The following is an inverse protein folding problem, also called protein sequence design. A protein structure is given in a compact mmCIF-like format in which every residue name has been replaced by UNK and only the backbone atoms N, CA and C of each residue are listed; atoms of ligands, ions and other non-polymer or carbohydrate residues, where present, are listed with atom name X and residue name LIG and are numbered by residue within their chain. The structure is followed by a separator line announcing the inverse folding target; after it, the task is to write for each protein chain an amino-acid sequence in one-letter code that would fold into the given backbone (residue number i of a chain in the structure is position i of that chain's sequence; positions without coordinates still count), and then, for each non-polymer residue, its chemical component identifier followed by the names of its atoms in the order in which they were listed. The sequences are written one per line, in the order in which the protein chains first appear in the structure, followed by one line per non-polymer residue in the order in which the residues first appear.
data_IF_267362168506
#
_entry.id   IF_267362168506
#
_cell.length_a   1.000
_cell.length_b   1.000
_cell.length_c   1.000
_cell.angle_alpha   90.00
_cell.angle_beta   90.00
_cell.angle_gamma   90.00
#
_symmetry.space_group_name_H-M   'P 1'
#
loop_
_entity.id
_entity.type
_entity.pdbx_description
1 polymer ?
#
# COMPACT_ATOMS: atom_id res chain seq x y z
N UNK A 1 1.52 -60.87 29.22
CA UNK A 1 0.97 -59.24 28.44
C UNK A 1 0.78 -59.96 26.94
N UNK A 2 -0.47 -59.78 26.21
CA UNK A 2 -0.95 -60.06 25.15
C UNK A 2 -0.22 -58.79 24.00
N UNK A 3 0.05 -59.56 22.63
CA UNK A 3 0.80 -59.16 21.62
C UNK A 3 0.08 -58.39 20.90
N UNK A 4 -1.19 -58.74 20.79
CA UNK A 4 -2.69 -58.41 19.79
C UNK A 4 -2.98 -57.01 20.08
N UNK A 5 -2.90 -56.58 21.90
CA UNK A 5 -3.28 -55.12 21.91
C UNK A 5 -2.55 -54.05 21.44
N UNK A 6 -1.17 -54.31 20.86
CA UNK A 6 -0.14 -53.85 20.60
C UNK A 6 -0.29 -53.12 19.23
N UNK A 7 -0.76 -54.53 18.06
CA UNK A 7 -0.87 -54.24 16.76
C UNK A 7 -2.15 -53.18 16.61
N UNK A 8 -3.47 -53.96 17.17
CA UNK A 8 -4.12 -53.05 17.35
C UNK A 8 -4.82 -51.34 17.54
N UNK A 9 -3.72 -51.30 18.70
CA UNK A 9 -3.40 -49.69 19.26
C UNK A 9 -2.71 -48.83 18.00
N UNK A 10 -1.41 -49.66 17.27
CA UNK A 10 -0.53 -48.73 16.03
C UNK A 10 -1.59 -48.68 14.98
N UNK A 11 -2.24 -50.08 14.55
CA UNK A 11 -3.23 -49.42 13.98
C UNK A 11 -4.64 -47.77 13.63
N UNK A 12 -4.97 -48.24 14.90
CA UNK A 12 -5.53 -46.91 15.21
C UNK A 12 -4.55 -45.52 15.26
N UNK A 13 -3.45 -45.46 15.62
CA UNK A 13 -2.62 -44.13 15.63
C UNK A 13 -2.01 -43.96 14.38
N UNK A 14 -2.19 -45.20 13.46
CA UNK A 14 -1.36 -44.72 12.01
C UNK A 14 -3.26 -44.10 11.16
N UNK A 15 -3.91 -45.11 11.34
CA UNK A 15 -5.22 -45.25 10.56
C UNK A 15 -6.00 -43.33 11.04
N UNK A 16 -5.97 -42.64 12.14
CA UNK A 16 -6.27 -41.63 12.69
C UNK A 16 -6.08 -40.44 11.47
N UNK A 17 -6.66 -39.55 10.99
CA UNK A 17 -6.54 -38.59 10.33
C UNK A 17 -5.37 -37.79 10.84
N UNK A 18 -4.81 -37.08 10.60
CA UNK A 18 -3.65 -36.10 11.21
C UNK A 18 -4.57 -34.65 11.70
N UNK A 19 -4.72 -34.15 12.34
CA UNK A 19 -5.11 -33.18 13.19
C UNK A 19 -4.54 -31.97 12.35
N UNK A 20 -4.93 -31.40 11.69
CA UNK A 20 -3.71 -29.99 11.36
C UNK A 20 -3.29 -29.34 12.95
N UNK A 21 -1.98 -29.66 13.21
CA UNK A 21 -1.62 -28.61 14.63
C UNK A 21 -1.51 -27.34 14.28
N UNK A 22 -2.74 -26.66 14.70
CA UNK A 22 -2.15 -24.89 14.47
C UNK A 22 -1.40 -24.94 15.31
N UNK A 23 -0.22 -24.40 14.46
CA UNK A 23 1.29 -23.74 15.37
C UNK A 23 0.13 -22.55 16.34
N UNK A 24 1.09 -22.19 17.67
CA UNK A 24 0.40 -21.04 18.65
C UNK A 24 1.33 -20.17 17.82
N UNK A 25 2.15 -19.90 17.26
CA UNK A 25 2.98 -18.65 16.32
C UNK A 25 2.84 -18.90 14.85
N UNK A 26 1.78 -19.72 14.19
CA UNK A 26 1.42 -19.57 12.60
C UNK A 26 0.75 -18.26 12.28
N UNK A 27 1.15 -17.35 12.06
CA UNK A 27 0.65 -16.18 11.49
C UNK A 27 -0.40 -17.02 10.64
N UNK A 28 -2.16 -15.94 11.35
CA UNK A 28 -3.23 -16.53 10.41
C UNK A 28 -2.87 -16.31 9.08
N UNK A 29 -3.78 -16.53 8.18
CA UNK A 29 -4.19 -17.09 6.55
C UNK A 29 -4.56 -15.34 6.38
N UNK A 30 -4.31 -15.01 5.32
CA UNK A 30 -4.70 -13.41 5.61
C UNK A 30 -6.19 -13.66 4.10
N UNK A 31 -7.24 -13.45 5.00
CA UNK A 31 -8.27 -14.12 3.53
C UNK A 31 -8.31 -12.73 2.82
N UNK A 32 -8.89 -12.39 1.69
CA UNK A 32 -8.89 -11.66 0.84
C UNK A 32 -9.90 -11.13 0.85
N UNK A 33 -10.75 -9.68 0.76
CA UNK A 33 -12.29 -9.46 0.76
C UNK A 33 -12.44 -8.38 -0.03
N UNK A 34 -11.26 -7.54 -0.40
CA UNK A 34 -11.21 -6.97 -1.79
C UNK A 34 -9.95 -7.42 -2.96
N UNK A 35 -10.22 -7.07 -3.98
CA UNK A 35 -9.46 -7.53 -4.99
C UNK A 35 -9.63 -6.21 -6.43
N UNK A 36 -8.29 -5.42 -6.22
CA UNK A 36 -8.44 -5.02 -7.87
C UNK A 36 -7.59 -5.71 -8.54
N UNK A 37 -8.22 -6.04 -9.67
CA UNK A 37 -7.45 -7.00 -10.93
C UNK A 37 -7.39 -6.03 -12.30
N UNK A 38 -6.13 -5.86 -12.95
CA UNK A 38 -5.98 -5.27 -14.17
C UNK A 38 -6.87 -5.97 -15.48
N UNK A 39 -6.78 -5.50 -16.48
CA UNK A 39 -7.03 -6.18 -18.08
C UNK A 39 -6.84 -7.91 -18.00
N UNK A 40 -5.10 -7.88 -17.38
CA UNK A 40 -4.26 -9.24 -17.31
C UNK A 40 -5.08 -10.15 -16.34
N UNK A 41 -5.66 -9.90 -15.25
CA UNK A 41 -6.06 -10.98 -14.19
C UNK A 41 -5.10 -10.32 -13.06
N UNK A 42 -3.96 -9.70 -13.35
CA UNK A 42 -2.89 -9.26 -12.32
C UNK A 42 -3.57 -8.45 -10.83
N UNK A 43 -3.52 -9.12 -9.89
CA UNK A 43 -3.72 -8.61 -8.79
C UNK A 43 -2.73 -7.09 -8.04
N UNK A 44 -3.50 -5.99 -8.98
CA UNK A 44 -2.40 -4.48 -8.31
C UNK A 44 -3.20 -4.20 -6.90
N UNK A 45 -4.43 -4.82 -6.15
CA UNK A 45 -4.21 -3.93 -5.07
C UNK A 45 -5.23 -5.33 -4.32
N UNK A 46 -5.37 -5.20 -3.00
CA UNK A 46 -6.15 -6.19 -2.12
C UNK A 46 -6.24 -5.92 -1.04
N UNK A 47 -7.51 -5.98 -0.21
CA UNK A 47 -7.74 -6.22 1.24
C UNK A 47 -7.99 -7.32 1.63
N UNK A 48 -7.10 -7.78 2.72
CA UNK A 48 -7.41 -9.01 3.29
C UNK A 48 -7.33 -8.80 4.90
N UNK A 49 -8.14 -9.54 5.36
CA UNK A 49 -8.30 -10.28 7.10
C UNK A 49 -7.28 -11.02 7.69
N UNK A 50 -6.34 -10.51 8.63
CA UNK A 50 -5.59 -11.48 9.22
C UNK A 50 -5.58 -11.35 10.68
N UNK A 51 -6.58 -12.17 11.10
CA UNK A 51 -6.98 -12.45 12.57
C UNK A 51 -8.56 -10.98 12.73
N UNK A 52 -7.73 -9.83 13.16
CA UNK A 52 -8.67 -8.96 13.17
C UNK A 52 -8.14 -7.75 12.95
N UNK A 53 -7.13 -7.79 12.27
CA UNK A 53 -6.60 -6.70 11.39
C UNK A 53 -7.08 -6.69 10.22
N UNK A 54 -7.34 -5.57 9.63
CA UNK A 54 -7.20 -5.74 7.94
C UNK A 54 -6.20 -4.89 7.70
N UNK A 55 -5.60 -5.37 6.20
CA UNK A 55 -4.36 -5.01 5.73
C UNK A 55 -4.65 -4.89 4.15
N UNK A 56 -4.22 -3.78 3.86
CA UNK A 56 -4.00 -3.27 2.42
C UNK A 56 -3.10 -3.10 1.78
N UNK A 57 -2.85 -4.65 0.72
CA UNK A 57 -1.58 -4.65 -0.28
C UNK A 57 -1.80 -4.12 -1.41
N UNK A 58 -0.64 -3.56 -2.13
CA UNK A 58 -0.65 -2.86 -3.26
C UNK A 58 0.93 -3.97 -4.15
N UNK A 59 0.69 -4.12 -4.88
CA UNK A 59 1.61 -4.98 -5.60
C UNK A 59 1.75 -6.44 -5.16
N UNK A 60 1.35 -6.91 -4.14
CA UNK A 60 1.57 -8.19 -3.24
C UNK A 60 2.12 -7.95 -2.13
N UNK A 61 2.65 -6.56 -1.79
CA UNK A 61 3.28 -5.75 -0.17
C UNK A 61 1.65 -5.62 0.47
N UNK A 62 2.42 -5.29 1.52
CA UNK A 62 1.30 -5.19 2.87
C UNK A 62 1.90 -3.19 2.68
N UNK A 63 1.34 -2.57 2.50
CA UNK A 63 0.81 -1.21 2.26
C UNK A 63 0.97 -0.48 4.05
N UNK A 64 -0.59 -0.99 4.45
CA UNK A 64 -1.01 -0.71 5.49
C UNK A 64 -2.19 -1.55 6.39
N UNK A 65 -1.72 -1.45 7.80
CA UNK A 65 -2.91 -2.39 8.65
C UNK A 65 -4.05 -0.87 9.43
N UNK A 66 -5.51 -1.56 9.58
CA UNK A 66 -6.48 -1.02 9.90
C UNK A 66 -7.15 -1.68 10.85
N UNK A 67 -7.74 -0.91 11.84
CA UNK A 67 -9.02 -1.60 12.16
C UNK A 67 -10.43 -2.04 11.63
N UNK A 68 -10.45 -0.86 10.48
CA UNK A 68 -11.67 -0.48 9.88
C UNK A 68 -11.19 -0.59 8.07
N UNK A 69 -11.95 -1.29 7.76
CA UNK A 69 -11.40 -1.82 5.89
C UNK A 69 -12.42 -0.79 5.21
N UNK A 70 -12.88 0.14 5.67
CA UNK A 70 -14.26 0.98 5.21
C UNK A 70 -12.92 2.49 4.47
N UNK A 71 -12.08 3.01 4.93
CA UNK A 71 -11.32 3.58 4.39
C UNK A 71 -10.15 3.14 3.12
N UNK A 72 -9.81 2.23 3.64
CA UNK A 72 -8.90 1.27 2.84
C UNK A 72 -9.49 1.11 1.26
N UNK A 73 -11.07 0.76 1.90
CA UNK A 73 -11.94 0.25 0.34
C UNK A 73 -12.24 1.77 -0.54
N UNK A 74 -12.33 2.38 0.03
CA UNK A 74 -12.47 4.22 -0.35
C UNK A 74 -11.27 4.46 -1.35
N UNK A 75 -10.15 4.06 -0.94
CA UNK A 75 -8.64 4.18 -1.40
C UNK A 75 -8.67 3.28 -2.53
N UNK A 76 -9.08 2.21 -2.80
CA UNK A 76 -8.71 1.22 -3.70
C UNK A 76 -9.49 1.72 -4.81
N UNK A 77 -10.87 2.04 -4.46
CA UNK A 77 -12.57 2.81 -5.48
C UNK A 77 -11.69 3.81 -5.96
N UNK A 78 -11.02 4.91 -5.48
CA UNK A 78 -10.34 6.01 -5.63
C UNK A 78 -9.07 5.34 -6.75
N UNK A 79 -8.18 4.47 -6.41
CA UNK A 79 -7.36 4.46 -7.07
C UNK A 79 -7.67 3.19 -8.53
N UNK A 80 -9.48 2.88 -8.52
CA UNK A 80 -9.73 2.21 -9.55
C UNK A 80 -10.34 3.10 -10.75
N UNK A 81 -10.67 4.02 -10.19
CA UNK A 81 -10.70 5.54 -11.38
C UNK A 81 -10.28 6.02 -11.44
N UNK A 82 -9.22 6.07 -11.13
CA UNK A 82 -7.95 6.93 -11.70
C UNK A 82 -7.18 6.04 -12.18
N UNK A 83 -6.68 4.19 -12.43
CA UNK A 83 -6.68 3.58 -13.14
C UNK A 83 -7.60 4.19 -14.71
N UNK A 84 -9.10 3.95 -14.58
CA UNK A 84 -9.90 3.95 -15.63
C UNK A 84 -9.54 5.30 -16.31
N UNK A 85 -9.47 6.22 -15.84
CA UNK A 85 -9.21 7.84 -16.13
C UNK A 85 -7.87 7.44 -17.45
N UNK A 86 -6.69 6.95 -16.76
CA UNK A 86 -5.93 6.55 -17.71
C UNK A 86 -5.78 5.38 -18.72
N UNK A 87 -7.27 4.74 -18.84
CA UNK A 87 -7.40 3.95 -19.78
C UNK A 87 -6.65 2.20 -19.49
N UNK A 88 -6.28 2.41 -18.39
CA UNK A 88 -6.15 1.01 -17.62
C UNK A 88 -6.88 0.79 -17.05
N UNK A 89 -8.05 -0.56 -18.07
CA UNK A 89 -9.05 -1.04 -17.38
C UNK A 89 -8.90 -2.19 -15.95
N UNK A 90 -9.49 -1.93 -14.71
CA UNK A 90 -9.77 -2.54 -13.87
C UNK A 90 -10.86 -3.14 -13.21
N UNK A 91 -10.92 -3.65 -12.72
CA UNK A 91 -11.84 -4.65 -12.19
C UNK A 91 -11.68 -4.88 -10.48
N UNK A 92 -13.02 -4.16 -9.68
CA UNK A 92 -12.92 -3.98 -8.31
C UNK A 92 -14.13 -5.36 -7.83
N UNK A 93 -13.43 -6.84 -6.89
CA UNK A 93 -14.07 -6.94 -6.47
C UNK A 93 -14.16 -7.54 -4.95
N UNK A 94 -15.13 -6.86 -4.55
CA UNK A 94 -15.89 -7.09 -3.30
C UNK A 94 -16.48 -7.90 -2.32
N UNK A 95 -15.82 -8.96 -1.30
CA UNK A 95 -16.95 -9.88 -0.13
C UNK A 95 -17.95 -9.59 0.05
N UNK A 96 -19.00 -10.00 0.12
CA UNK A 96 -20.09 -10.14 0.86
C UNK A 96 -20.32 -9.54 1.97
N UNK A 97 -18.74 -10.55 3.29
CA UNK A 97 -18.98 -9.92 4.29
C UNK A 97 -18.15 -8.24 4.77
N UNK A 98 -17.42 -7.74 3.80
CA UNK A 98 -17.18 -6.49 3.67
C UNK A 98 -18.32 -5.80 3.18
N UNK A 99 -18.37 -6.02 2.27
CA UNK A 99 -20.32 -5.35 1.91
C UNK A 99 -20.96 -4.92 3.31
N UNK A 100 -20.81 -5.93 3.85
CA UNK A 100 -22.35 -6.02 5.12
C UNK A 100 -22.10 -5.13 6.31
N UNK A 101 -20.16 -5.35 6.75
CA UNK A 101 -19.46 -3.73 7.43
C UNK A 101 -20.02 -2.43 6.72
N UNK A 102 -19.56 -2.44 5.69
CA UNK A 102 -20.14 -1.21 5.51
C UNK A 102 -21.42 -0.55 5.40
N UNK A 103 -22.40 -1.55 5.00
CA UNK A 103 -23.61 -1.35 5.09
C UNK A 103 -24.37 -0.94 6.65
N UNK A 104 -23.41 -1.66 7.66
CA UNK A 104 -23.69 -1.50 8.67
C UNK A 104 -22.97 -0.12 9.35
N UNK A 105 -21.98 0.53 9.09
CA UNK A 105 -21.08 1.46 9.20
C UNK A 105 -21.84 2.40 8.64
N UNK A 106 -22.27 2.55 7.25
CA UNK A 106 -23.14 3.48 6.62
C UNK A 106 -24.32 4.01 7.35
N UNK A 107 -25.23 2.35 7.86
CA UNK A 107 -26.42 3.02 8.69
C UNK A 107 -25.87 3.24 9.96
N UNK A 108 -24.76 3.08 10.75
CA UNK A 108 -25.11 3.86 11.89
C UNK A 108 -24.42 5.50 12.02
N UNK A 109 -24.02 5.91 10.75
CA UNK A 109 -24.08 7.34 9.81
C UNK A 109 -24.98 7.89 9.41
N UNK A 110 -26.32 6.95 8.83
CA UNK A 110 -27.77 7.56 8.84
C UNK A 110 -27.39 7.55 6.94
N UNK A 111 -26.70 7.18 5.80
CA UNK A 111 -26.46 7.32 4.91
C UNK A 111 -26.37 5.23 4.37
N UNK A 112 -26.37 5.57 2.43
CA UNK A 112 -26.30 4.24 2.12
C UNK A 112 -25.04 3.99 2.05
N UNK A 113 -24.71 2.54 2.24
CA UNK A 113 -23.01 2.31 1.96
C UNK A 113 -22.79 3.08 0.56
N UNK A 114 -23.45 3.47 -0.39
CA UNK A 114 -22.63 4.10 -1.77
C UNK A 114 -22.12 5.24 -1.31
N UNK A 115 -23.26 5.99 -0.70
CA UNK A 115 -23.34 7.68 -0.22
C UNK A 115 -22.03 7.90 0.47
N UNK A 116 -21.96 6.74 1.65
CA UNK A 116 -20.64 6.81 2.76
C UNK A 116 -19.31 6.45 1.86
N UNK A 117 -19.40 5.88 1.05
CA UNK A 117 -17.99 5.16 0.16
C UNK A 117 -17.70 6.17 -0.46
N UNK A 118 -18.90 7.42 -1.64
CA UNK A 118 -18.75 8.18 -2.48
C UNK A 118 -18.08 9.27 -1.68
N UNK A 119 -18.53 9.97 -0.35
CA UNK A 119 -18.05 10.72 0.26
C UNK A 119 -16.53 10.27 0.55
N UNK A 120 -16.12 9.16 1.02
CA UNK A 120 -14.82 9.06 1.40
C UNK A 120 -13.62 9.11 0.32
N UNK A 121 -14.32 8.59 -0.38
CA UNK A 121 -13.59 8.71 -2.00
C UNK A 121 -13.51 10.23 -2.58
N UNK A 122 -14.42 11.19 -2.47
CA UNK A 122 -14.43 12.22 -2.77
C UNK A 122 -12.98 13.10 -1.92
N UNK A 123 -13.37 12.93 -0.34
CA UNK A 123 -12.47 13.53 0.58
C UNK A 123 -11.02 12.75 -0.01
N UNK A 124 -10.19 11.79 -0.65
CA UNK A 124 -8.88 11.41 -1.03
C UNK A 124 -8.81 12.26 -2.33
N UNK A 125 -9.83 12.38 -3.42
CA UNK A 125 -10.20 13.03 -4.22
C UNK A 125 -9.22 14.30 -4.57
N UNK A 126 -10.22 15.38 -3.39
CA UNK A 126 -9.92 16.87 -2.59
C UNK A 126 -8.48 16.77 -2.01
N UNK A 127 -8.06 15.70 -1.25
CA UNK A 127 -6.54 15.77 -0.55
C UNK A 127 -4.94 15.87 -1.70
N UNK A 128 -6.06 14.82 -2.59
CA UNK A 128 -4.74 14.84 -3.74
C UNK A 128 -4.75 16.11 -4.89
N UNK A 129 -5.65 16.57 -4.96
CA UNK A 129 -6.07 17.62 -5.65
C UNK A 129 -5.49 19.01 -5.05
N UNK A 130 -5.66 19.20 -3.93
CA UNK A 130 -5.12 20.06 -3.02
C UNK A 130 -3.17 20.45 -3.00
N UNK A 131 -3.35 18.65 -2.81
CA UNK A 131 -1.28 18.37 -3.20
C UNK A 131 -0.92 19.13 -4.32
N UNK A 132 -1.56 19.01 -5.35
CA UNK A 132 -1.00 18.90 -7.24
C UNK A 132 -0.84 20.62 -7.15
N UNK A 133 -1.66 21.65 -6.26
CA UNK A 133 -1.96 22.91 -6.57
C UNK A 133 -0.38 23.21 -5.54
N UNK A 134 -0.10 22.51 -4.51
CA UNK A 134 1.06 23.25 -4.16
C UNK A 134 2.31 22.43 -4.61
N UNK A 135 2.20 22.13 -5.50
CA UNK A 135 3.53 21.51 -6.36
C UNK A 135 3.86 22.46 -7.94
N UNK A 136 2.50 23.07 -8.35
CA UNK A 136 2.50 24.06 -9.51
C UNK A 136 3.01 25.29 -9.14
N UNK A 137 3.58 25.70 -7.78
CA UNK A 137 3.78 27.13 -7.46
C UNK A 137 5.86 27.36 -7.55
N UNK A 138 6.04 26.26 -7.95
CA UNK A 138 7.75 25.78 -8.28
C UNK A 138 7.97 25.71 -9.44
N UNK A 139 7.79 26.53 -10.69
CA UNK A 139 8.85 26.96 -11.64
C UNK A 139 8.36 27.60 -12.43
N UNK A 140 8.29 28.68 -13.02
CA UNK A 140 8.74 29.08 -14.38
C UNK A 140 9.36 30.95 -14.23
N UNK A 141 11.24 30.61 -14.60
CA UNK A 141 11.13 31.60 -15.04
C UNK A 141 11.90 32.82 -14.44
N UNK A 142 13.15 32.96 -14.20
CA UNK A 142 13.84 33.80 -15.29
C UNK A 142 13.83 35.28 -15.49
N UNK A 143 14.77 35.96 -14.56
CA UNK A 143 15.71 37.13 -14.88
C UNK A 143 15.25 38.00 -15.61
N UNK A 144 15.71 39.61 -14.86
CA UNK A 144 15.89 40.56 -15.75
C UNK A 144 16.98 41.75 -14.36
N UNK A 145 17.63 41.90 -14.54
CA UNK A 145 18.83 42.60 -14.58
C UNK A 145 18.75 44.05 -14.05
N UNK A 146 19.36 45.04 -13.12
CA UNK A 146 19.70 46.10 -13.37
C UNK A 146 20.96 46.29 -11.98
N UNK A 147 22.05 46.80 -12.89
CA UNK A 147 23.58 46.78 -12.13
C UNK A 147 23.90 47.87 -11.36
N UNK A 148 24.93 47.80 -10.65
CA UNK A 148 25.97 49.42 -11.15
C UNK A 148 27.41 48.69 -10.66
N UNK A 149 28.24 49.61 -11.40
CA UNK A 149 29.45 49.87 -11.50
C UNK A 149 30.16 49.93 -10.43
N UNK A 150 31.51 50.10 -9.74
CA UNK A 150 32.59 49.69 -10.74
C UNK A 150 33.88 50.12 -9.59
N UNK A 151 34.81 49.20 -10.27
CA UNK A 151 36.43 50.29 -9.69
C UNK A 151 37.26 49.11 -9.17
N UNK A 152 38.40 48.79 -10.07
CA UNK A 152 39.99 48.46 -9.94
C UNK A 152 40.28 48.09 -8.58
N UNK A 153 41.36 47.02 -9.19
CA UNK A 153 43.05 47.32 -9.59
C UNK A 153 43.53 45.73 -9.89
N UNK A 154 43.80 45.72 -10.81
CA UNK A 154 44.90 44.61 -11.22
C UNK A 154 46.38 44.59 -10.71
N UNK A 155 46.92 43.56 -10.61
CA UNK A 155 48.62 42.73 -10.27
C UNK A 155 48.82 42.03 -9.50
N UNK A 156 49.32 40.78 -9.32
CA UNK A 156 50.35 40.20 -10.62
C UNK A 156 51.17 39.21 -9.81
N UNK A 157 51.47 38.00 -11.01
CA UNK A 157 52.13 36.84 -10.60
C UNK A 157 52.19 35.83 -9.29
N UNK A 158 51.91 34.45 -9.31
CA UNK A 158 52.97 33.67 -10.25
C UNK A 158 52.71 32.43 -10.34
N UNK A 159 53.32 31.58 -10.94
CA UNK A 159 52.97 30.29 -11.63
C UNK A 159 53.51 28.93 -10.39
N UNK A 160 54.44 28.12 -11.05
CA UNK A 160 53.46 26.85 -10.68
C UNK A 160 53.85 26.25 -9.64
N UNK A 161 53.44 24.62 -9.33
CA UNK A 161 54.12 23.33 -8.74
C UNK A 161 54.35 23.34 -7.14
N UNK A 162 54.10 22.62 -6.48
CA UNK A 162 54.47 21.42 -6.42
C UNK A 162 53.67 19.94 -6.23
N UNK A 163 54.43 19.03 -6.44
CA UNK A 163 54.15 17.71 -6.47
C UNK A 163 55.25 17.00 -4.85
N UNK A 164 53.84 16.27 -4.11
CA UNK A 164 54.77 14.76 -4.00
C UNK A 164 53.43 14.33 -2.92
N UNK A 165 53.03 12.94 -3.42
CA UNK A 165 53.33 11.96 -2.67
C UNK A 165 53.71 11.89 -1.35
N UNK A 166 52.98 10.76 -0.57
CA UNK A 166 52.72 9.51 -0.55
C UNK A 166 51.62 8.54 0.21
N UNK A 167 51.70 7.11 0.09
CA UNK A 167 49.92 6.63 0.66
C UNK A 167 50.56 5.49 1.89
N UNK A 168 49.60 5.39 2.40
CA UNK A 168 49.74 3.85 3.38
C UNK A 168 49.67 3.99 4.89
N UNK A 169 49.20 3.91 5.62
CA UNK A 169 49.53 2.96 6.99
C UNK A 169 48.48 2.09 7.07
#
# INVERSE_FOLDING_TARGET
MSKQSKAKRDKRKKSQPKRPIHRLNSQQPVQNHAVLQNAEGQVVAAIGLQGTEWLLAIGGQTMGNADNPVPMLAMLKHLANVQEKEGRPVTLETSPQLQQMIDDLAADEGKTAEEYLAQLVSEFEGVEDAADEADEAEGEGEVTEAGTEAETTPADADAPADSSEQPKG
#
